data_IF_710528816008
#
_entry.id   IF_710528816008
#
_cell.length_a   1.000
_cell.length_b   1.000
_cell.length_c   1.000
_cell.angle_alpha   90.00
_cell.angle_beta   90.00
_cell.angle_gamma   90.00
#
_symmetry.space_group_name_H-M   'P 1'
#
loop_
_entity.id
_entity.type
_entity.pdbx_description
1 polymer ?
#
# COMPACT_ATOMS: atom_id res chain seq x y z
N UNK A 1 -6.99 -5.79 12.05
CA UNK A 1 -7.03 -4.77 12.94
C UNK A 1 -8.04 -3.51 12.56
N UNK A 2 -9.32 -4.22 12.38
CA UNK A 2 -11.07 -3.40 11.84
C UNK A 2 -11.79 -3.32 13.13
N UNK A 3 -11.73 -4.04 14.35
CA UNK A 3 -12.39 -3.97 15.46
C UNK A 3 -12.38 -2.53 16.23
N UNK A 4 -11.44 -1.54 15.66
CA UNK A 4 -11.48 -0.52 16.81
C UNK A 4 -12.20 0.66 16.04
N UNK A 5 -12.53 0.61 14.78
CA UNK A 5 -13.22 1.60 14.29
C UNK A 5 -14.86 1.28 14.46
N UNK A 6 -15.11 0.50 14.59
CA UNK A 6 -16.84 0.36 15.22
C UNK A 6 -17.08 0.60 16.54
N UNK A 7 -15.71 0.90 17.67
CA UNK A 7 -16.30 1.23 18.84
C UNK A 7 -16.21 2.75 19.12
N UNK A 8 -16.25 3.52 17.71
CA UNK A 8 -15.94 4.87 18.28
C UNK A 8 -17.19 5.37 17.79
N UNK A 9 -17.94 5.00 16.59
CA UNK A 9 -19.55 5.17 16.20
C UNK A 9 -20.38 4.65 17.12
N UNK A 10 -20.43 4.08 18.05
CA UNK A 10 -21.27 3.76 19.53
C UNK A 10 -21.62 5.03 20.62
N UNK A 11 -19.97 5.79 20.14
CA UNK A 11 -19.72 6.43 21.70
C UNK A 11 -20.15 7.94 21.37
N UNK A 12 -21.02 8.13 20.32
CA UNK A 12 -21.32 9.77 19.92
C UNK A 12 -23.04 9.30 20.22
N UNK A 13 -23.83 8.46 20.45
CA UNK A 13 -25.04 8.44 20.82
C UNK A 13 -25.42 8.08 22.33
N UNK A 14 -24.62 8.66 22.93
CA UNK A 14 -24.90 8.37 24.50
C UNK A 14 -24.97 9.89 25.21
N UNK A 15 -25.75 10.50 24.76
CA UNK A 15 -26.37 11.76 25.66
C UNK A 15 -27.66 12.26 25.29
N UNK A 16 -28.27 12.74 26.43
CA UNK A 16 -29.45 13.73 26.24
C UNK A 16 -30.75 13.14 25.76
N UNK A 17 -31.66 12.31 26.64
CA UNK A 17 -33.42 12.06 26.91
C UNK A 17 -33.55 13.83 26.82
N UNK A 18 -33.28 14.96 26.18
CA UNK A 18 -33.93 16.42 25.89
C UNK A 18 -35.10 16.04 24.62
N UNK A 19 -36.55 16.64 24.77
CA UNK A 19 -37.07 16.48 23.67
C UNK A 19 -36.45 17.18 22.47
N UNK A 20 -35.94 16.32 21.41
CA UNK A 20 -35.10 16.56 20.41
C UNK A 20 -36.44 17.52 19.50
N UNK A 21 -35.84 19.14 19.40
CA UNK A 21 -36.87 19.75 18.46
C UNK A 21 -36.47 19.25 16.75
N UNK A 22 -37.50 19.71 16.06
CA UNK A 22 -37.39 18.72 14.69
C UNK A 22 -36.11 19.34 13.92
N UNK A 23 -35.56 20.52 14.37
CA UNK A 23 -34.28 21.06 13.74
C UNK A 23 -32.80 20.22 14.34
N UNK A 24 -32.91 19.66 15.55
CA UNK A 24 -32.01 18.95 16.28
C UNK A 24 -31.88 17.61 15.37
N UNK A 25 -33.02 16.92 15.53
CA UNK A 25 -33.11 15.75 14.58
C UNK A 25 -32.88 15.42 13.21
N UNK A 26 -33.33 16.71 12.61
CA UNK A 26 -32.31 17.32 10.92
C UNK A 26 -31.07 17.52 11.21
N UNK A 27 -30.82 17.83 11.75
CA UNK A 27 -29.22 18.41 12.08
C UNK A 27 -28.23 16.61 12.22
N UNK A 28 -29.07 16.32 13.19
CA UNK A 28 -28.43 14.90 13.40
C UNK A 28 -28.27 13.92 12.12
N UNK A 29 -29.59 13.71 11.55
CA UNK A 29 -29.94 13.24 10.12
C UNK A 29 -28.92 13.74 9.39
N UNK A 30 -28.90 14.78 8.89
CA UNK A 30 -27.64 14.84 7.75
C UNK A 30 -26.92 15.01 8.40
N UNK A 31 -25.89 15.13 9.45
CA UNK A 31 -24.78 15.06 10.03
C UNK A 31 -24.19 13.37 9.97
N UNK A 32 -24.69 12.52 10.27
CA UNK A 32 -25.40 11.32 10.22
C UNK A 32 -25.01 10.98 8.72
N UNK A 33 -25.48 11.35 7.59
CA UNK A 33 -25.66 11.11 5.94
C UNK A 33 -23.76 11.51 5.62
N UNK A 34 -23.75 12.64 6.31
CA UNK A 34 -22.29 13.57 5.45
C UNK A 34 -21.14 12.15 5.78
N UNK A 35 -20.99 12.26 7.30
CA UNK A 35 -20.35 11.45 7.83
C UNK A 35 -20.32 9.92 7.11
N UNK A 36 -21.17 9.21 6.85
CA UNK A 36 -21.23 8.43 6.19
C UNK A 36 -20.85 7.93 4.50
N UNK A 37 -20.80 9.58 4.11
CA UNK A 37 -20.66 9.40 2.77
C UNK A 37 -19.16 9.60 2.94
N UNK A 38 -18.57 10.50 3.89
CA UNK A 38 -17.12 10.27 3.95
C UNK A 38 -15.99 9.50 4.24
N UNK A 39 -16.85 8.54 4.87
CA UNK A 39 -16.07 6.91 5.50
C UNK A 39 -16.69 5.99 3.96
N UNK A 40 -17.36 6.21 3.28
CA UNK A 40 -17.71 5.74 2.04
C UNK A 40 -16.59 5.99 0.95
N UNK A 41 -16.00 7.18 0.89
CA UNK A 41 -15.15 8.16 0.42
C UNK A 41 -13.38 7.42 0.64
N UNK A 42 -13.58 7.32 2.19
CA UNK A 42 -12.43 6.86 2.30
C UNK A 42 -11.84 5.65 2.42
N UNK A 43 -13.12 4.21 2.59
CA UNK A 43 -13.14 3.14 2.14
C UNK A 43 -12.85 2.72 0.95
N UNK A 44 -12.85 3.92 0.09
CA UNK A 44 -12.74 3.42 -1.43
C UNK A 44 -11.48 4.04 -2.12
N UNK A 45 -11.06 5.31 -1.11
CA UNK A 45 -9.44 5.46 -1.17
C UNK A 45 -8.19 4.65 -0.40
N UNK A 46 -9.12 4.26 0.06
CA UNK A 46 -8.05 3.13 0.88
C UNK A 46 -7.97 1.59 -0.24
N UNK A 47 -8.73 1.31 -0.22
CA UNK A 47 -8.44 -0.18 -1.51
C UNK A 47 -8.20 0.49 -2.82
N UNK A 48 -8.02 1.79 -3.05
CA UNK A 48 -7.26 2.22 -4.26
C UNK A 48 -5.84 1.85 -3.73
N UNK A 49 -5.94 2.56 -2.47
CA UNK A 49 -4.11 2.92 -2.51
C UNK A 49 -3.61 1.21 -1.99
N UNK A 50 -4.55 0.27 -1.05
CA UNK A 50 -3.74 -0.66 -1.41
C UNK A 50 -3.73 -1.70 -2.58
N UNK A 51 -4.64 -1.34 -3.26
CA UNK A 51 -4.35 -2.34 -5.21
C UNK A 51 -3.27 -1.64 -5.89
N UNK A 52 -3.11 -0.33 -5.28
CA UNK A 52 -1.41 0.29 -5.88
C UNK A 52 -0.31 -0.42 -5.68
N UNK A 53 -0.35 -0.24 -4.04
CA UNK A 53 0.97 -0.68 -3.27
C UNK A 53 1.07 -2.38 -3.59
N UNK A 54 0.15 -2.64 -3.23
CA UNK A 54 -0.13 -4.95 -3.77
C UNK A 54 0.53 -4.91 -5.45
N UNK A 55 0.01 -3.96 -6.28
CA UNK A 55 0.71 -4.03 -7.75
C UNK A 55 1.83 -3.99 -7.92
N UNK A 56 2.79 -2.88 -7.08
CA UNK A 56 3.69 -2.41 -7.43
C UNK A 56 4.34 -3.65 -6.57
N UNK A 57 4.49 -4.04 -5.96
CA UNK A 57 4.90 -5.34 -4.49
C UNK A 57 4.83 -6.50 -5.78
N UNK A 58 4.04 -7.23 -6.16
CA UNK A 58 4.01 -7.71 -6.87
C UNK A 58 4.81 -8.02 -8.44
N UNK A 59 4.68 -6.89 -8.98
CA UNK A 59 5.97 -6.31 -10.07
C UNK A 59 7.16 -6.64 -9.56
N UNK A 60 7.59 -6.13 -8.71
CA UNK A 60 9.30 -6.29 -7.94
C UNK A 60 8.99 -7.92 -7.39
N UNK A 61 8.53 -8.62 -7.15
CA UNK A 61 8.91 -10.25 -6.75
C UNK A 61 8.95 -10.61 -8.16
N UNK A 62 7.89 -10.11 -8.78
CA UNK A 62 8.07 -10.79 -10.73
C UNK A 62 9.31 -10.86 -11.29
N UNK A 63 10.07 -9.12 -10.72
CA UNK A 63 11.44 -9.08 -11.60
C UNK A 63 12.62 -9.62 -10.96
N UNK A 64 12.50 -9.78 -9.05
CA UNK A 64 13.55 -10.95 -8.79
C UNK A 64 13.63 -11.95 -9.09
N UNK A 65 12.02 -12.36 -9.33
CA UNK A 65 12.14 -14.61 -9.85
C UNK A 65 12.66 -13.88 -11.40
N UNK A 66 12.34 -13.35 -12.55
CA UNK A 66 12.98 -13.37 -13.81
C UNK A 66 14.40 -13.27 -13.88
N UNK A 67 14.96 -12.27 -12.64
CA UNK A 67 16.49 -12.06 -12.61
C UNK A 67 16.95 -13.04 -11.90
N UNK A 68 16.93 -13.51 -10.69
CA UNK A 68 17.73 -14.87 -10.43
C UNK A 68 17.35 -16.00 -11.26
N UNK A 69 16.16 -16.46 -12.33
CA UNK A 69 16.00 -17.06 -12.92
C UNK A 69 17.52 -16.90 -14.31
N UNK A 70 17.21 -16.01 -14.66
CA UNK A 70 18.71 -15.09 -16.00
C UNK A 70 19.86 -15.64 -15.12
N UNK A 71 20.40 -15.40 -14.37
CA UNK A 71 21.38 -15.44 -13.15
C UNK A 71 21.83 -17.20 -12.70
N UNK A 72 20.67 -17.45 -12.67
CA UNK A 72 21.18 -19.75 -13.04
C UNK A 72 21.01 -20.18 -14.29
N UNK A 73 20.71 -19.29 -15.17
CA UNK A 73 20.97 -19.37 -16.12
C UNK A 73 21.99 -19.52 -17.04
N UNK A 74 23.00 -18.56 -16.29
CA UNK A 74 24.03 -17.89 -17.11
C UNK A 74 25.19 -19.23 -16.20
N UNK A 75 24.74 -19.15 -14.72
CA UNK A 75 25.95 -20.01 -13.90
C UNK A 75 25.82 -21.44 -14.90
N UNK A 76 24.77 -22.21 -15.18
CA UNK A 76 24.27 -23.19 -15.54
C UNK A 76 25.41 -23.10 -17.25
N UNK A 77 25.26 -22.19 -17.77
CA UNK A 77 26.05 -22.38 -19.13
C UNK A 77 27.18 -21.88 -19.04
N UNK A 78 27.62 -21.54 -18.10
CA UNK A 78 29.37 -21.41 -17.66
C UNK A 78 29.67 -22.72 -16.70
N UNK A 79 28.87 -23.51 -16.05
CA UNK A 79 29.37 -24.65 -15.57
C UNK A 79 29.46 -25.62 -16.67
N UNK A 80 28.58 -25.26 -18.00
CA UNK A 80 28.24 -26.63 -19.03
C UNK A 80 29.54 -25.57 -19.97
N UNK A 81 30.03 -24.93 -20.08
CA UNK A 81 31.34 -24.29 -20.47
C UNK A 81 32.82 -25.35 -19.93
N UNK A 82 33.06 -24.84 -18.82
CA UNK A 82 33.97 -25.73 -18.06
C UNK A 82 33.65 -27.06 -17.98
N UNK A 83 32.65 -27.84 -17.90
CA UNK A 83 32.62 -29.27 -18.49
C UNK A 83 32.68 -30.23 -19.49
N UNK A 84 33.10 -29.05 -20.62
CA UNK A 84 33.18 -29.81 -21.92
C UNK A 84 34.57 -28.88 -22.64
N UNK A 85 35.38 -28.37 -21.38
CA UNK A 85 36.68 -27.98 -21.60
C UNK A 85 37.85 -28.84 -21.80
N UNK A 86 38.82 -28.88 -22.49
CA UNK A 86 39.83 -29.73 -21.99
C UNK A 86 40.67 -29.60 -20.63
N UNK A 87 41.17 -30.42 -20.10
CA UNK A 87 41.90 -30.06 -19.00
C UNK A 87 42.27 -28.95 -18.93
N UNK A 88 43.81 -28.60 -19.78
CA UNK A 88 44.20 -27.50 -20.06
C UNK A 88 43.64 -26.10 -19.78
N UNK A 89 42.43 -25.75 -20.56
CA UNK A 89 41.63 -24.72 -20.72
C UNK A 89 40.20 -24.74 -19.33
N UNK A 90 40.00 -25.69 -18.69
CA UNK A 90 39.07 -25.55 -17.41
C UNK A 90 39.28 -24.41 -16.77
N UNK A 91 40.19 -24.00 -16.43
CA UNK A 91 41.03 -22.28 -15.96
C UNK A 91 40.71 -21.09 -16.52
N UNK A 92 40.62 -21.29 -17.81
CA UNK A 92 40.45 -20.35 -18.52
C UNK A 92 38.98 -20.19 -18.49
N UNK A 93 38.29 -21.33 -18.92
CA UNK A 93 36.99 -21.37 -19.09
C UNK A 93 35.59 -21.15 -17.84
N UNK A 94 36.26 -21.75 -16.76
CA UNK A 94 35.54 -21.31 -15.38
C UNK A 94 36.00 -19.54 -14.90
N UNK A 95 37.04 -18.90 -15.34
CA UNK A 95 37.39 -17.29 -15.18
C UNK A 95 36.36 -16.40 -16.23
N UNK A 96 36.12 -17.28 -17.42
CA UNK A 96 35.34 -16.24 -18.15
C UNK A 96 34.26 -16.68 -17.55
N UNK A 97 33.13 -18.16 -17.29
CA UNK A 97 31.98 -18.69 -16.70
C UNK A 97 31.66 -17.19 -15.26
N UNK A 98 32.38 -17.18 -14.32
CA UNK A 98 32.65 -15.82 -13.59
C UNK A 98 32.13 -14.75 -13.81
N UNK A 99 33.08 -14.22 -14.69
CA UNK A 99 33.00 -13.22 -15.47
C UNK A 99 31.47 -12.41 -15.88
N UNK A 100 30.77 -13.83 -16.54
CA UNK A 100 30.05 -13.91 -16.90
C UNK A 100 28.24 -13.77 -16.42
N UNK A 101 28.76 -15.02 -14.88
CA UNK A 101 27.87 -14.82 -14.02
C UNK A 101 27.97 -13.09 -13.61
N UNK A 102 29.37 -12.60 -13.10
CA UNK A 102 29.19 -11.51 -12.26
C UNK A 102 28.09 -10.37 -13.20
N UNK A 103 28.40 -10.36 -14.13
CA UNK A 103 27.76 -9.43 -14.72
C UNK A 103 26.53 -9.24 -15.02
N UNK A 104 25.94 -11.03 -14.79
CA UNK A 104 24.89 -11.29 -15.13
C UNK A 104 23.65 -11.01 -14.02
N UNK A 105 24.48 -10.71 -12.39
CA UNK A 105 24.06 -10.53 -11.51
C UNK A 105 24.35 -9.30 -11.17
N UNK A 106 25.16 -8.57 -11.48
CA UNK A 106 25.12 -7.24 -11.23
C UNK A 106 24.00 -6.47 -12.04
N UNK A 107 23.62 -6.89 -13.62
CA UNK A 107 22.28 -6.67 -14.16
C UNK A 107 21.33 -6.80 -13.57
N UNK A 108 20.72 -8.10 -12.98
CA UNK A 108 20.01 -8.37 -12.10
C UNK A 108 20.07 -7.06 -10.87
N UNK A 109 20.60 -7.26 -10.10
CA UNK A 109 20.54 -6.04 -8.83
C UNK A 109 20.31 -5.12 -9.45
N UNK A 110 20.65 -4.29 -10.32
CA UNK A 110 20.29 -2.76 -10.84
C UNK A 110 18.82 -2.90 -10.87
N UNK A 111 18.11 -3.71 -12.02
CA UNK A 111 16.45 -4.15 -11.88
C UNK A 111 15.91 -4.62 -10.99
N UNK A 112 16.39 -4.89 -9.89
CA UNK A 112 15.63 -5.70 -8.07
C UNK A 112 15.24 -3.86 -7.68
N UNK A 113 16.89 -3.85 -7.60
CA UNK A 113 16.72 -2.41 -6.87
C UNK A 113 15.76 -1.34 -7.50
N UNK A 114 15.87 -1.12 -8.82
CA UNK A 114 14.89 -0.16 -9.08
C UNK A 114 13.13 -0.58 -9.38
N UNK A 115 12.80 -1.72 -9.24
CA UNK A 115 11.83 -2.37 -8.83
C UNK A 115 11.60 -2.38 -7.23
N UNK A 116 12.32 -2.42 -6.52
CA UNK A 116 11.80 -2.31 -5.18
C UNK A 116 11.81 -0.90 -4.69
N UNK A 117 12.71 -0.27 -5.12
CA UNK A 117 12.40 1.38 -5.13
C UNK A 117 10.82 1.87 -5.52
N UNK A 118 10.77 1.21 -6.44
CA UNK A 118 9.65 1.77 -7.17
C UNK A 118 8.28 1.18 -6.14
N UNK A 119 8.51 -0.32 -5.68
CA UNK A 119 7.09 -0.48 -5.06
C UNK A 119 7.43 0.31 -3.59
N UNK A 120 8.60 0.31 -2.97
CA UNK A 120 8.47 1.32 -1.43
C UNK A 120 7.96 2.40 -1.87
N UNK A 121 8.15 3.47 -2.87
CA UNK A 121 7.49 4.36 -3.04
C UNK A 121 6.02 3.98 -3.09
N UNK A 122 5.66 3.63 -4.39
CA UNK A 122 3.97 3.17 -3.99
C UNK A 122 3.21 2.97 -2.81
N UNK A 123 4.42 2.16 -2.10
CA UNK A 123 3.56 1.69 -0.77
C UNK A 123 4.00 3.62 0.42
N UNK A 124 4.96 3.63 0.44
CA UNK A 124 4.89 5.11 0.77
C UNK A 124 3.47 5.97 0.14
N UNK A 125 3.25 6.01 -1.19
CA UNK A 125 2.48 7.15 -1.53
C UNK A 125 1.04 6.26 -1.22
N UNK A 126 0.81 5.06 -0.88
CA UNK A 126 -0.57 4.90 -0.73
C UNK A 126 -0.62 4.63 0.79
N UNK A 127 -0.03 5.55 1.42
CA UNK A 127 0.32 5.53 3.24
C UNK A 127 -0.42 7.08 3.66
N UNK A 128 0.31 7.63 2.95
CA UNK A 128 0.05 8.97 2.32
C UNK A 128 -1.91 9.29 2.06
N UNK A 129 -2.16 8.52 0.88
CA UNK A 129 -3.18 8.73 0.39
C UNK A 129 -4.58 8.53 1.42
N UNK A 130 -4.35 7.00 2.30
CA UNK A 130 -5.03 6.73 3.55
C UNK A 130 -4.87 7.40 4.30
N UNK A 131 -4.04 8.05 4.98
CA UNK A 131 -4.01 8.75 6.32
C UNK A 131 -4.70 10.64 5.54
N UNK A 132 -4.37 10.87 4.36
CA UNK A 132 -5.45 12.23 3.88
C UNK A 132 -6.91 11.78 3.35
N UNK A 133 -6.71 10.63 3.39
CA UNK A 133 -8.80 9.86 3.41
C UNK A 133 -9.24 10.06 4.78
N UNK A 134 -8.31 9.51 5.60
CA UNK A 134 -8.92 9.36 7.27
C UNK A 134 -8.97 10.73 7.67
N UNK A 135 -7.85 11.86 7.71
CA UNK A 135 -8.03 13.53 7.83
C UNK A 135 -9.11 13.87 7.74
N UNK A 136 -9.40 13.37 6.14
CA UNK A 136 -10.68 14.27 5.88
C UNK A 136 -12.25 14.02 6.26
N UNK A 137 -12.13 12.78 6.65
CA UNK A 137 -13.44 11.89 7.06
C UNK A 137 -13.27 12.23 8.82
N UNK A 138 -12.36 12.57 9.24
CA UNK A 138 -12.27 13.24 10.66
C UNK A 138 -12.60 14.64 10.68
N UNK A 139 -12.23 15.56 9.63
CA UNK A 139 -12.94 17.02 9.83
C UNK A 139 -14.39 17.12 9.33
N UNK A 140 -14.78 16.01 8.45
CA UNK A 140 -16.03 15.83 8.39
C UNK A 140 -16.92 15.67 9.38
N UNK A 141 -16.24 14.73 10.23
CA UNK A 141 -17.23 14.43 11.44
C UNK A 141 -17.29 15.18 12.76
N UNK A 142 -15.87 16.11 12.80
CA UNK A 142 -16.15 17.41 13.58
C UNK A 142 -16.60 18.52 13.10
N UNK A 143 -17.18 18.84 11.69
CA UNK A 143 -17.97 19.64 11.43
C UNK A 143 -19.46 18.99 11.74
N UNK A 144 -19.63 18.00 11.25
CA UNK A 144 -21.39 16.98 11.66
C UNK A 144 -21.51 17.35 13.15
N UNK A 145 -20.47 16.96 14.38
CA UNK A 145 -20.47 17.22 15.52
C UNK A 145 -20.94 18.93 16.07
N UNK A 146 -20.51 19.63 14.77
CA UNK A 146 -19.90 21.53 15.44
C UNK A 146 -22.23 21.48 15.00
N UNK A 147 -22.27 21.43 13.87
CA UNK A 147 -23.28 21.33 13.15
C UNK A 147 -24.67 21.20 14.17
N UNK A 148 -24.46 19.93 14.82
CA UNK A 148 -25.36 19.22 15.91
C UNK A 148 -25.13 20.15 17.39
N UNK A 149 -23.87 20.55 17.98
CA UNK A 149 -24.06 21.43 18.68
C UNK A 149 -24.95 22.71 18.71
N UNK A 150 -24.51 23.30 17.15
CA UNK A 150 -24.95 24.76 17.22
C UNK A 150 -26.55 24.52 17.07
N UNK A 151 -27.03 23.40 16.81
CA UNK A 151 -28.48 23.66 16.45
C UNK A 151 -29.29 23.37 17.82
N UNK A 152 -28.31 22.75 18.77
CA UNK A 152 -29.46 22.51 19.81
C UNK A 152 -29.08 23.63 21.28
N UNK A 153 -27.75 24.21 20.65
CA UNK A 153 -27.58 25.74 21.19
C UNK A 153 -28.85 26.50 20.95
N UNK A 154 -29.44 26.37 20.05
CA UNK A 154 -30.46 27.55 19.36
C UNK A 154 -31.75 27.74 20.08
N UNK A 155 -32.05 26.53 21.13
CA UNK A 155 -33.12 25.93 21.68
C UNK A 155 -32.89 26.02 23.33
#
# INVERSE_FOLDING_TARGET
>A
MNKIIAALIAGLFATAAFAQTSDVAKAQADANKDVAKAEQKEMKADAKADKKAHKAIAKADKTHDEQSAKVAVEQAKANEKVAKADPEDKAKAAAKGDKAVAKAEEKAEKKTVKADAKAIKESVDATADKALAANKTAATKAKADAEVKEAAAKH
#
